data_IF_822659107914
#
_entry.id   IF_822659107914
#
_cell.length_a   1.000
_cell.length_b   1.000
_cell.length_c   1.000
_cell.angle_alpha   90.00
_cell.angle_beta   90.00
_cell.angle_gamma   90.00
#
_symmetry.space_group_name_H-M   'P 1'
#
loop_
_entity.id
_entity.type
_entity.pdbx_description
1 polymer ?
#
# COMPACT_ATOMS: atom_id res chain seq x y z
N UNK A 1 13.46 21.88 -8.58
CA UNK A 1 11.85 22.42 -7.97
C UNK A 1 11.98 23.50 -8.51
N UNK A 2 10.93 24.37 -8.79
CA UNK A 2 9.91 25.22 -8.66
C UNK A 2 10.17 26.10 -7.38
N UNK A 3 10.72 27.22 -6.74
CA UNK A 3 10.76 27.82 -5.63
C UNK A 3 8.84 28.21 -5.15
N UNK A 4 8.52 27.11 -3.16
CA UNK A 4 7.13 26.87 -3.09
C UNK A 4 7.71 27.94 -1.96
N UNK A 5 6.45 28.28 -1.50
CA UNK A 5 6.23 28.97 -0.46
C UNK A 5 5.70 28.36 0.25
N UNK A 6 6.49 28.11 1.62
CA UNK A 6 6.41 26.75 2.90
C UNK A 6 4.57 27.44 3.47
N UNK A 7 4.45 28.92 3.51
CA UNK A 7 3.45 29.27 3.96
C UNK A 7 2.13 28.98 3.71
N UNK A 8 2.05 28.39 2.37
CA UNK A 8 0.72 28.33 1.25
C UNK A 8 0.49 26.97 1.95
N UNK A 9 0.69 26.25 2.86
CA UNK A 9 0.20 24.81 3.07
C UNK A 9 -0.22 25.10 5.00
N UNK A 10 -0.20 26.27 5.10
CA UNK A 10 -0.38 26.45 6.68
C UNK A 10 0.18 25.76 7.37
N UNK A 11 -1.09 25.22 8.64
CA UNK A 11 -0.79 24.44 9.59
C UNK A 11 -1.09 23.28 9.84
N UNK A 12 0.36 22.31 9.11
CA UNK A 12 0.12 20.84 8.84
C UNK A 12 0.12 19.85 9.79
N UNK A 13 -0.75 18.97 10.07
CA UNK A 13 -0.89 17.81 10.91
C UNK A 13 -0.52 16.84 10.19
N UNK A 14 1.10 15.73 10.69
CA UNK A 14 1.14 14.75 10.41
C UNK A 14 0.95 13.44 11.58
N UNK A 15 -0.24 12.43 10.77
CA UNK A 15 -1.26 11.93 11.54
C UNK A 15 0.04 10.08 11.41
N UNK A 16 0.15 10.12 12.39
CA UNK A 16 0.98 9.16 13.34
C UNK A 16 1.07 8.27 14.34
N UNK A 17 1.04 7.17 14.60
CA UNK A 17 1.09 6.24 15.67
C UNK A 17 -0.36 5.39 15.23
N UNK A 18 -1.83 5.76 15.74
CA UNK A 18 -2.82 5.38 16.17
C UNK A 18 -2.72 3.75 16.34
N UNK A 19 -3.73 3.04 16.32
CA UNK A 19 -4.18 1.26 17.25
C UNK A 19 -3.73 0.31 16.45
N UNK A 20 -3.27 0.27 14.73
CA UNK A 20 -2.82 -0.37 14.23
C UNK A 20 -1.70 -1.85 14.78
N UNK A 21 -2.17 -2.69 14.48
CA UNK A 21 -1.03 -3.33 14.56
C UNK A 21 0.71 -3.08 13.99
N UNK A 22 0.38 -1.66 13.01
CA UNK A 22 1.63 -1.45 12.44
C UNK A 22 2.00 -0.06 13.50
N UNK A 23 1.83 0.46 14.02
CA UNK A 23 1.59 1.37 15.19
C UNK A 23 3.49 1.95 14.96
N UNK A 24 4.22 0.91 15.09
CA UNK A 24 5.45 1.67 15.35
C UNK A 24 6.17 1.89 13.97
N UNK A 25 6.09 1.14 12.97
CA UNK A 25 6.39 1.52 11.28
C UNK A 25 5.79 3.10 11.30
N UNK A 26 4.40 3.32 11.94
CA UNK A 26 3.52 4.82 11.56
C UNK A 26 4.30 5.94 12.53
N UNK A 27 4.73 5.63 13.85
CA UNK A 27 5.62 6.62 14.52
C UNK A 27 6.75 6.97 13.75
N UNK A 28 7.22 5.65 13.06
CA UNK A 28 8.89 6.22 12.56
C UNK A 28 8.57 7.04 11.04
N UNK A 29 8.21 6.54 10.79
CA UNK A 29 7.43 7.36 9.38
C UNK A 29 7.43 8.45 9.38
N UNK A 30 6.23 8.64 10.18
CA UNK A 30 5.93 10.20 10.54
C UNK A 30 6.58 11.20 11.14
N UNK A 31 7.58 10.54 12.44
CA UNK A 31 8.89 11.07 13.04
C UNK A 31 9.38 12.19 11.79
N UNK A 32 9.85 11.05 10.52
CA UNK A 32 10.59 10.98 9.69
C UNK A 32 10.15 12.04 8.65
N UNK A 33 8.92 12.52 8.37
CA UNK A 33 7.82 12.75 7.41
C UNK A 33 8.25 14.58 8.40
N UNK A 34 7.84 14.50 9.76
CA UNK A 34 7.86 16.33 10.29
C UNK A 34 9.35 16.41 10.17
N UNK A 35 10.25 15.87 10.18
CA UNK A 35 11.44 16.29 10.12
C UNK A 35 11.47 16.97 8.61
N UNK A 36 11.24 16.54 7.61
CA UNK A 36 11.21 16.51 6.44
C UNK A 36 10.72 17.85 6.03
N UNK A 37 9.57 17.95 6.57
CA UNK A 37 8.47 19.03 6.18
C UNK A 37 9.07 20.48 6.91
N UNK A 38 9.77 20.23 8.01
CA UNK A 38 10.48 21.71 9.00
C UNK A 38 11.41 21.74 8.40
N UNK A 39 12.50 20.70 7.98
CA UNK A 39 13.63 21.33 6.75
C UNK A 39 13.39 21.99 5.78
N UNK A 40 12.07 21.89 5.08
CA UNK A 40 11.71 22.44 4.59
C UNK A 40 10.82 24.24 4.59
N UNK A 41 10.64 24.54 6.24
CA UNK A 41 10.45 25.42 6.44
C UNK A 41 8.80 25.68 6.46
N UNK A 42 8.29 23.85 6.21
CA UNK A 42 6.61 24.02 6.73
C UNK A 42 6.23 23.92 8.12
N UNK A 43 5.39 25.09 8.66
CA UNK A 43 4.61 24.26 10.23
C UNK A 43 3.83 22.90 10.37
N UNK A 44 4.72 22.00 10.35
CA UNK A 44 4.40 20.63 10.75
C UNK A 44 4.24 20.38 11.76
N UNK A 45 3.33 19.49 12.47
CA UNK A 45 3.66 18.74 14.07
C UNK A 45 2.50 17.92 13.70
N UNK A 46 3.61 16.28 14.77
CA UNK A 46 2.92 15.42 15.26
C UNK A 46 1.63 15.44 15.76
N UNK A 47 0.77 14.28 14.93
CA UNK A 47 -0.59 13.78 15.90
C UNK A 47 -1.33 13.08 15.82
N UNK A 48 -0.78 12.19 17.33
CA UNK A 48 -1.48 10.96 17.24
C UNK A 48 -2.85 10.52 17.33
N UNK A 49 -3.79 9.95 16.43
CA UNK A 49 -5.09 10.05 16.67
C UNK A 49 -5.36 8.81 18.44
N UNK A 50 -4.48 7.97 18.60
CA UNK A 50 -4.64 7.21 19.86
C UNK A 50 -4.51 7.98 21.09
N UNK A 51 -3.48 9.06 20.66
CA UNK A 51 -3.73 10.09 21.95
C UNK A 51 -4.38 11.52 22.34
N UNK A 52 -4.75 11.61 21.05
CA UNK A 52 -5.88 12.86 20.96
C UNK A 52 -6.93 12.58 20.45
N UNK A 53 -8.03 13.36 20.58
CA UNK A 53 -9.21 13.26 19.69
C UNK A 53 -8.92 14.13 18.27
N UNK A 54 -9.31 13.83 16.91
CA UNK A 54 -9.63 14.01 15.85
C UNK A 54 -10.12 15.73 15.88
N UNK A 55 -11.02 16.08 16.38
CA UNK A 55 -11.79 17.61 16.94
C UNK A 55 -10.55 18.26 16.90
N UNK A 56 -9.43 17.84 18.02
CA UNK A 56 -8.57 18.57 18.31
C UNK A 56 -7.85 19.17 17.14
N UNK A 57 -7.58 18.40 15.98
CA UNK A 57 -7.35 19.20 14.35
C UNK A 57 -7.83 20.47 14.10
N UNK A 58 -9.29 20.41 14.13
CA UNK A 58 -9.77 21.79 13.70
C UNK A 58 -9.87 22.87 15.30
N UNK A 59 -9.90 22.51 15.81
CA UNK A 59 -9.59 23.45 17.02
C UNK A 59 -8.27 24.25 17.10
N UNK A 60 -7.08 23.71 16.70
CA UNK A 60 -6.23 24.30 16.97
C UNK A 60 -5.40 24.32 15.76
N UNK A 61 -6.49 24.55 14.73
CA UNK A 61 -5.94 25.50 13.34
C UNK A 61 -5.14 24.44 12.59
N UNK A 62 -5.95 23.55 12.31
CA UNK A 62 -4.59 22.74 11.14
C UNK A 62 -5.26 22.73 10.11
N UNK A 63 -4.96 22.83 8.66
CA UNK A 63 -5.62 22.86 7.64
C UNK A 63 -5.25 22.17 6.56
N UNK A 64 -4.06 20.94 6.84
CA UNK A 64 -4.14 20.08 6.16
C UNK A 64 -3.46 18.73 7.05
N UNK A 65 -3.40 17.47 6.47
CA UNK A 65 -2.56 16.82 7.20
C UNK A 65 -2.36 15.48 5.69
N UNK A 66 -0.64 15.18 6.49
CA UNK A 66 0.25 14.71 6.21
C UNK A 66 -0.21 13.13 6.68
N UNK A 67 -0.91 12.20 5.99
CA UNK A 67 -1.44 10.78 6.65
C UNK A 67 -0.01 9.86 6.13
N UNK A 68 0.13 9.26 7.60
CA UNK A 68 1.27 8.38 7.93
C UNK A 68 0.71 6.99 8.75
N UNK A 69 -0.10 7.20 8.90
CA UNK A 69 -0.87 6.21 9.69
C UNK A 69 -0.32 4.77 8.94
N UNK A 70 -0.47 3.38 9.12
CA UNK A 70 -0.52 2.31 8.44
C UNK A 70 -1.68 1.59 9.35
N UNK A 71 -2.38 0.59 7.93
CA UNK A 71 -2.99 -0.24 8.35
C UNK A 71 -4.39 0.40 9.04
N UNK A 72 -5.63 -0.40 9.33
CA UNK A 72 -6.67 -0.29 9.95
C UNK A 72 -7.50 1.01 9.70
N UNK A 73 -8.16 1.92 10.14
CA UNK A 73 -8.36 3.14 9.96
C UNK A 73 -7.53 3.94 9.25
N UNK A 74 -6.42 4.17 9.29
CA UNK A 74 -5.53 4.97 8.42
C UNK A 74 -5.58 4.51 7.32
N UNK A 75 -5.98 3.34 6.35
CA UNK A 75 -6.21 2.89 5.15
C UNK A 75 -7.11 2.64 4.60
N UNK A 76 -8.29 2.51 5.59
CA UNK A 76 -9.42 2.22 5.08
C UNK A 76 -10.75 2.73 4.81
N UNK A 77 -10.45 3.98 4.77
CA UNK A 77 -11.48 5.30 4.15
C UNK A 77 -12.24 5.67 6.11
N UNK A 78 -11.96 5.34 7.12
CA UNK A 78 -12.25 6.13 7.96
C UNK A 78 -11.55 7.28 8.64
N UNK A 79 -10.35 7.35 8.74
CA UNK A 79 -9.84 9.12 8.86
C UNK A 79 -9.91 10.01 7.67
N UNK A 80 -9.83 9.34 6.11
CA UNK A 80 -10.18 10.22 5.22
C UNK A 80 -11.92 10.98 5.09
N UNK A 81 -12.85 10.29 5.68
CA UNK A 81 -14.29 10.72 5.99
C UNK A 81 -13.85 11.58 7.39
N UNK A 82 -12.87 10.94 8.17
CA UNK A 82 -13.31 12.30 9.24
C UNK A 82 -12.45 13.38 9.15
N UNK A 83 -11.30 13.44 8.11
CA UNK A 83 -10.83 14.90 7.75
C UNK A 83 -11.87 15.18 6.65
N UNK A 84 -12.17 14.49 6.16
CA UNK A 84 -13.61 15.40 4.78
C UNK A 84 -14.35 16.26 6.15
N UNK A 85 -15.09 15.57 6.81
CA UNK A 85 -16.04 16.26 7.25
C UNK A 85 -15.85 17.06 8.45
N UNK A 86 -13.92 17.69 8.89
CA UNK A 86 -13.79 18.40 9.54
C UNK A 86 -13.23 19.64 8.12
N UNK A 87 -12.99 19.43 7.01
CA UNK A 87 -12.57 20.45 5.96
C UNK A 87 -11.19 20.50 6.07
N UNK A 88 -10.41 19.50 6.33
CA UNK A 88 -9.29 18.93 6.73
C UNK A 88 -8.40 18.66 5.08
N UNK A 89 -7.49 19.04 4.67
CA UNK A 89 -7.36 18.77 3.48
C UNK A 89 -5.74 17.58 3.79
N UNK A 90 -6.00 16.52 2.89
CA UNK A 90 -4.88 15.29 3.19
C UNK A 90 -4.33 14.82 2.03
N UNK A 91 -3.01 14.07 2.27
CA UNK A 91 -2.74 13.28 1.56
C UNK A 91 -2.46 12.03 1.07
N UNK A 92 -3.11 11.78 -0.53
CA UNK A 92 -3.55 10.56 -0.36
C UNK A 92 -4.74 10.50 -0.84
N UNK A 93 -5.31 9.55 -1.29
CA UNK A 93 -6.61 9.00 -1.45
C UNK A 93 -7.73 9.08 -0.63
N UNK A 94 -8.98 9.51 -1.26
CA UNK A 94 -10.03 9.66 -0.51
C UNK A 94 -10.61 8.28 -0.26
N UNK A 95 -12.07 8.56 0.67
CA UNK A 95 -12.72 7.52 1.31
C UNK A 95 -12.85 6.14 0.18
N UNK A 96 -13.45 6.44 -0.92
CA UNK A 96 -13.58 5.11 -1.72
C UNK A 96 -12.11 4.08 -2.11
N UNK A 97 -10.86 5.40 -2.56
CA UNK A 97 -10.10 4.55 -3.19
C UNK A 97 -9.40 3.68 -2.04
N UNK A 98 -9.35 4.55 -0.69
CA UNK A 98 -8.53 3.98 0.55
C UNK A 98 -9.27 2.74 0.84
N UNK A 99 -10.85 2.85 0.87
CA UNK A 99 -11.24 1.57 1.30
C UNK A 99 -11.66 0.41 0.37
N UNK A 100 -11.41 0.47 -0.67
CA UNK A 100 -10.89 -0.28 -1.80
C UNK A 100 -9.90 -0.76 -1.98
N UNK A 101 -8.84 -0.01 -2.17
CA UNK A 101 -7.36 -0.53 -2.10
C UNK A 101 -6.84 -1.07 -0.64
N UNK A 102 -7.70 -1.33 0.39
CA UNK A 102 -7.08 -2.01 1.61
C UNK A 102 -8.11 -3.68 1.57
N UNK A 103 -9.01 -3.49 0.73
CA UNK A 103 -10.01 -4.99 0.58
C UNK A 103 -9.18 -5.35 -0.92
N UNK A 104 -8.35 -6.78 -0.64
CA UNK A 104 -7.96 -7.41 -1.40
C UNK A 104 -9.14 -7.91 -2.01
N UNK A 105 -9.92 -8.55 -2.20
CA UNK A 105 -11.23 -8.96 -2.29
C UNK A 105 -12.34 -8.12 -4.20
N UNK A 106 -12.13 -6.81 -2.87
CA UNK A 106 -13.01 -5.93 -3.77
C UNK A 106 -12.12 -5.37 -5.14
N UNK A 107 -10.91 -5.13 -4.70
CA UNK A 107 -9.55 -4.84 -5.34
C UNK A 107 -9.60 -5.30 -6.90
N UNK A 108 -9.35 -6.73 -6.28
CA UNK A 108 -9.63 -7.56 -7.91
C UNK A 108 -10.61 -7.91 -8.39
N UNK A 109 -11.82 -7.57 -7.75
CA UNK A 109 -12.97 -7.89 -8.69
C UNK A 109 -13.47 -6.54 -9.68
N UNK A 110 -12.54 -5.44 -9.35
CA UNK A 110 -12.52 -4.14 -9.72
C UNK A 110 -11.60 -4.35 -10.99
N UNK A 111 -10.70 -4.71 -10.64
CA UNK A 111 -9.17 -5.09 -11.92
C UNK A 111 -10.09 -5.94 -12.60
N UNK A 112 -10.57 -7.34 -12.53
CA UNK A 112 -10.87 -8.02 -12.90
C UNK A 112 -11.87 -7.57 -14.33
N UNK A 113 -13.09 -6.50 -13.44
CA UNK A 113 -13.99 -6.01 -14.44
C UNK A 113 -13.39 -5.22 -15.26
N UNK A 114 -12.79 -4.11 -14.88
CA UNK A 114 -11.68 -3.33 -15.82
C UNK A 114 -10.75 -3.48 -16.90
N UNK A 115 -10.33 -5.01 -16.76
CA UNK A 115 -8.94 -5.62 -17.55
C UNK A 115 -7.68 -5.08 -16.76
N UNK A 116 -7.45 -5.13 -15.16
CA UNK A 116 -6.01 -5.18 -14.76
C UNK A 116 -5.66 -6.63 -14.47
N UNK A 117 -5.27 -6.81 -15.11
CA UNK A 117 -4.64 -8.19 -15.02
C UNK A 117 -4.08 -8.29 -13.17
N UNK A 118 -5.16 -9.61 -12.55
CA UNK A 118 -4.55 -10.13 -11.53
C UNK A 118 -4.95 -11.20 -11.23
N UNK A 119 -3.88 -11.98 -10.39
CA UNK A 119 -3.84 -13.82 -10.20
C UNK A 119 -5.35 -14.43 -9.66
N UNK A 120 -5.78 -15.28 -10.84
CA UNK A 120 -6.91 -16.00 -10.89
C UNK A 120 -6.99 -16.18 -8.92
N UNK A 121 -8.24 -15.82 -8.70
CA UNK A 121 -8.89 -15.80 -7.50
C UNK A 121 -9.79 -16.28 -7.41
N UNK A 122 -10.61 -16.87 -6.11
CA UNK A 122 -11.54 -17.33 -5.24
C UNK A 122 -12.05 -16.55 -4.23
N UNK A 123 -12.84 -16.30 -3.29
CA UNK A 123 -13.31 -16.06 -2.34
C UNK A 123 -13.89 -16.98 -1.42
N UNK A 124 -13.93 -17.23 0.14
CA UNK A 124 -14.22 -18.35 1.23
C UNK A 124 -14.55 -17.21 2.09
N UNK A 125 -15.87 -17.55 2.61
CA UNK A 125 -16.18 -16.58 3.87
C UNK A 125 -16.00 -17.58 5.16
N UNK A 126 -15.70 -16.48 6.31
CA UNK A 126 -15.85 -17.59 7.64
C UNK A 126 -17.15 -18.23 7.69
N UNK A 127 -16.91 -19.54 8.31
CA UNK A 127 -18.13 -20.43 8.17
C UNK A 127 -18.22 -21.11 7.19
N UNK A 128 -18.13 -20.97 6.34
CA UNK A 128 -17.92 -22.04 5.21
C UNK A 128 -17.54 -23.37 5.40
N UNK A 129 -18.05 -24.48 4.59
CA UNK A 129 -17.23 -25.79 4.47
C UNK A 129 -15.90 -25.86 3.98
N UNK A 130 -14.97 -25.22 4.45
CA UNK A 130 -13.61 -25.42 3.94
C UNK A 130 -12.88 -26.39 3.09
N UNK A 131 -13.42 -27.43 3.68
CA UNK A 131 -13.16 -28.83 3.29
C UNK A 131 -13.59 -29.09 1.44
N UNK A 132 -15.26 -28.71 1.70
CA UNK A 132 -15.73 -28.44 0.71
C UNK A 132 -15.31 -27.37 -0.62
N UNK A 133 -14.80 -26.48 0.30
CA UNK A 133 -14.32 -25.41 -0.57
C UNK A 133 -12.82 -25.59 -1.47
N UNK A 134 -11.91 -26.03 -0.60
CA UNK A 134 -10.81 -26.36 -0.45
C UNK A 134 -10.68 -27.18 -1.61
N UNK A 135 -11.81 -28.01 -2.10
CA UNK A 135 -11.86 -29.00 -3.09
C UNK A 135 -12.30 -28.40 -4.35
N UNK A 136 -13.31 -27.74 -4.66
CA UNK A 136 -13.24 -26.50 -5.23
C UNK A 136 -12.33 -25.57 -6.10
N UNK A 137 -11.75 -25.10 -5.23
CA UNK A 137 -10.71 -24.11 -5.55
C UNK A 137 -9.30 -24.64 -5.58
N UNK A 138 -9.19 -25.52 -5.60
CA UNK A 138 -7.43 -26.80 -6.07
C UNK A 138 -7.96 -26.98 -7.84
N UNK A 139 -9.40 -27.72 -8.00
CA UNK A 139 -9.80 -27.85 -9.16
C UNK A 139 -9.78 -26.78 -10.03
N UNK A 140 -9.98 -25.67 -9.52
CA UNK A 140 -10.40 -24.23 -10.54
C UNK A 140 -8.54 -23.67 -10.72
N UNK A 141 -8.13 -23.59 -9.79
CA UNK A 141 -7.08 -23.08 -9.53
C UNK A 141 -5.74 -23.77 -10.14
N UNK A 142 -5.71 -24.43 -9.38
CA UNK A 142 -4.56 -25.75 -9.39
C UNK A 142 -3.68 -25.13 -7.96
N UNK A 143 -2.64 -25.62 -8.01
CA UNK A 143 -1.59 -25.47 -6.79
C UNK A 143 0.27 -24.74 -8.03
N UNK A 144 0.83 -24.35 -6.76
CA UNK A 144 0.35 -23.30 -5.42
C UNK A 144 -0.38 -22.51 -5.44
N UNK A 145 -0.93 -21.99 -4.11
CA UNK A 145 -1.76 -21.02 -3.88
C UNK A 145 -0.97 -20.04 -2.74
N UNK A 146 -1.78 -18.61 -2.54
CA UNK A 146 -1.87 -17.73 -1.78
C UNK A 146 -3.29 -17.57 -0.78
N UNK A 147 -2.86 -17.69 0.44
CA UNK A 147 -4.43 -17.80 1.20
C UNK A 147 -4.11 -16.07 2.03
N UNK A 148 -5.08 -15.34 2.15
CA UNK A 148 -4.93 -13.91 2.74
C UNK A 148 -6.34 -13.62 3.23
N UNK A 149 -6.38 -12.71 4.49
CA UNK A 149 -7.26 -12.09 4.67
C UNK A 149 -8.01 -10.84 3.90
N UNK A 150 -8.89 -10.78 3.60
CA UNK A 150 -9.16 -9.55 2.50
C UNK A 150 -9.13 -7.99 2.79
N UNK A 151 -8.37 -7.73 4.06
CA UNK A 151 -8.32 -6.26 4.57
C UNK A 151 -7.50 -6.07 5.35
N UNK A 152 -6.76 -6.87 5.64
CA UNK A 152 -5.66 -7.02 6.43
C UNK A 152 -4.07 -6.85 5.78
N UNK A 153 -3.15 -5.76 6.25
CA UNK A 153 -1.48 -5.07 5.61
C UNK A 153 -0.92 -6.36 5.69
N UNK A 154 0.20 -5.65 5.55
CA UNK A 154 1.64 -6.24 6.21
C UNK A 154 1.83 -7.64 6.26
N UNK A 155 1.43 -8.44 5.09
CA UNK A 155 1.17 -9.74 5.11
C UNK A 155 0.94 -10.55 6.27
N UNK A 156 0.06 -10.21 7.06
CA UNK A 156 -0.64 -10.95 8.20
C UNK A 156 -1.29 -12.11 7.73
N UNK A 157 -1.33 -12.93 8.41
CA UNK A 157 -1.85 -14.70 8.13
C UNK A 157 -2.24 -14.86 6.56
N UNK A 158 -0.82 -14.12 5.35
CA UNK A 158 -1.00 -14.23 4.27
C UNK A 158 -0.21 -15.70 4.33
N UNK A 159 -0.74 -16.94 3.56
CA UNK A 159 -0.20 -18.51 4.03
C UNK A 159 -0.39 -19.01 2.65
N UNK A 160 1.62 -19.33 2.15
CA UNK A 160 1.33 -19.76 0.84
C UNK A 160 0.77 -21.71 0.98
N UNK A 161 0.34 -21.98 0.32
CA UNK A 161 -0.26 -23.47 0.09
C UNK A 161 0.16 -24.42 -1.48
N UNK A 162 0.94 -24.94 -0.72
CA UNK A 162 1.63 -25.98 -1.87
C UNK A 162 0.73 -27.67 -2.06
N UNK A 163 -0.01 -27.81 -0.86
CA UNK A 163 -0.97 -28.93 -1.32
C UNK A 163 -2.58 -29.42 -0.80
N UNK A 164 -3.32 -29.88 -1.57
CA UNK A 164 -4.24 -29.77 -1.44
C UNK A 164 -4.82 -30.16 0.66
N UNK A 165 -4.36 -30.85 0.82
CA UNK A 165 -4.44 -31.12 1.87
C UNK A 165 -4.28 -29.94 3.49
N UNK A 166 -3.22 -29.14 2.59
CA UNK A 166 -3.16 -27.96 3.69
C UNK A 166 -3.75 -26.79 3.00
N UNK A 167 -4.93 -26.72 2.33
CA UNK A 167 -5.45 -25.95 2.74
C UNK A 167 -6.88 -25.29 3.47
N UNK A 168 -7.44 -26.33 3.79
CA UNK A 168 -8.42 -26.06 4.63
C UNK A 168 -8.14 -25.73 5.92
N UNK A 169 -7.17 -25.96 6.65
CA UNK A 169 -6.47 -25.08 7.74
C UNK A 169 -5.69 -24.00 7.30
N UNK A 170 -4.96 -23.41 6.06
CA UNK A 170 -4.49 -22.32 6.04
C UNK A 170 -6.11 -21.36 6.03
N UNK A 171 -7.34 -21.87 5.43
CA UNK A 171 -8.28 -21.09 4.86
C UNK A 171 -9.08 -20.71 6.75
N UNK A 172 -9.11 -21.70 7.57
CA UNK A 172 -9.53 -21.85 8.86
C UNK A 172 -8.77 -20.46 9.70
N UNK A 173 -7.17 -20.52 9.44
CA UNK A 173 -6.22 -19.85 9.79
C UNK A 173 -6.38 -18.16 9.27
N UNK A 174 -6.43 -18.25 8.43
CA UNK A 174 -7.11 -16.61 7.28
C UNK A 174 -8.37 -16.14 7.95
N UNK A 175 -9.18 -16.71 7.96
CA UNK A 175 -10.36 -16.61 8.64
C UNK A 175 -11.16 -16.10 9.92
N UNK A 176 -9.93 -16.16 11.10
CA UNK A 176 -9.31 -15.28 12.20
C UNK A 176 -9.27 -13.88 12.30
N UNK A 177 -8.78 -14.02 10.95
CA UNK A 177 -8.45 -12.24 10.76
C UNK A 177 -9.44 -11.39 9.82
N UNK A 178 -10.14 -11.87 9.31
CA UNK A 178 -11.35 -11.36 8.32
C UNK A 178 -12.49 -12.44 7.87
N UNK A 179 -13.44 -11.49 7.88
CA UNK A 179 -14.70 -12.70 7.50
C UNK A 179 -14.86 -12.88 5.60
N UNK A 180 -14.11 -12.63 4.90
CA UNK A 180 -14.00 -12.54 3.87
C UNK A 180 -11.81 -12.78 3.66
N UNK A 181 -11.68 -14.00 2.90
CA UNK A 181 -10.18 -15.11 2.77
C UNK A 181 -10.38 -14.87 1.45
N UNK A 182 -9.28 -14.45 0.89
CA UNK A 182 -9.43 -14.66 -0.45
C UNK A 182 -7.89 -15.26 -0.73
N UNK A 183 -8.00 -16.70 -1.87
CA UNK A 183 -7.68 -17.39 -2.44
C UNK A 183 -7.10 -17.54 -4.02
N UNK A 184 -5.77 -16.99 -3.73
CA UNK A 184 -5.39 -16.30 -4.89
C UNK A 184 -4.41 -17.89 -6.02
N UNK A 185 -4.15 -17.81 -7.28
CA UNK A 185 -3.08 -18.52 -7.81
C UNK A 185 -1.57 -17.88 -7.58
N UNK A 186 -0.58 -18.67 -7.22
CA UNK A 186 1.02 -18.29 -6.73
C UNK A 186 1.12 -18.06 -8.66
N UNK A 187 1.46 -16.66 -8.32
CA UNK A 187 2.37 -16.48 -9.77
C UNK A 187 4.21 -16.58 -9.33
N UNK A 188 4.68 -17.11 -10.47
CA UNK A 188 5.73 -17.76 -10.41
C UNK A 188 6.84 -17.45 -11.61
N UNK A 189 7.79 -17.29 -11.72
CA UNK A 189 9.34 -17.18 -12.73
C UNK A 189 9.99 -15.94 -12.69
N UNK A 190 8.83 -14.91 -12.68
CA UNK A 190 9.36 -13.13 -13.54
C UNK A 190 9.89 -13.06 -11.97
N UNK A 191 9.22 -13.04 -10.88
CA UNK A 191 9.93 -12.37 -9.44
C UNK A 191 8.75 -10.91 -9.18
N UNK A 192 9.03 -10.32 -7.94
CA UNK A 192 7.96 -9.43 -7.18
C UNK A 192 8.50 -7.91 -7.67
N UNK A 193 7.76 -7.18 -7.93
CA UNK A 193 7.67 -5.83 -8.34
C UNK A 193 6.97 -5.11 -7.49
N UNK A 194 7.37 -3.51 -7.52
CA UNK A 194 6.68 -2.35 -7.44
C UNK A 194 6.75 -1.06 -7.96
N UNK A 195 5.37 -0.28 -8.07
CA UNK A 195 5.59 0.73 -8.56
C UNK A 195 5.04 1.88 -7.76
N UNK A 196 5.88 2.56 -7.18
CA UNK A 196 5.71 4.39 -6.95
C UNK A 196 4.95 5.40 -7.02
N UNK A 197 3.87 5.85 -6.54
CA UNK A 197 2.74 6.83 -7.54
C UNK A 197 3.24 7.83 -6.80
N UNK A 198 3.40 9.00 -6.95
CA UNK A 198 3.48 10.67 -5.98
C UNK A 198 3.53 11.76 -7.56
N UNK A 199 1.87 12.01 -7.87
CA UNK A 199 1.91 12.81 -8.63
C UNK A 199 2.27 12.49 -9.88
N UNK A 200 2.93 13.51 -10.89
CA UNK A 200 3.53 13.17 -11.67
C UNK A 200 5.29 13.14 -11.90
N UNK A 201 5.71 12.48 -10.53
CA UNK A 201 6.75 12.57 -10.26
C UNK A 201 7.18 11.06 -11.23
N UNK A 202 8.18 11.29 -11.75
CA UNK A 202 8.58 9.50 -12.60
C UNK A 202 9.52 8.66 -11.89
N UNK A 203 9.02 7.96 -10.74
CA UNK A 203 9.81 7.17 -10.23
C UNK A 203 9.92 6.17 -10.60
N UNK A 204 11.26 5.02 -10.65
CA UNK A 204 11.30 3.65 -10.99
C UNK A 204 10.30 2.95 -10.56
N UNK A 205 10.49 1.59 -11.21
CA UNK A 205 9.83 0.18 -10.76
C UNK A 205 11.02 -0.18 -9.95
N UNK A 206 10.73 -0.64 -8.88
CA UNK A 206 11.78 -1.87 -7.69
C UNK A 206 11.21 -3.14 -8.09
N UNK A 207 12.47 -3.86 -8.18
CA UNK A 207 12.41 -5.50 -8.34
C UNK A 207 12.54 -5.63 -6.65
N UNK A 208 12.02 -6.35 -5.99
CA UNK A 208 12.40 -7.12 -4.77
C UNK A 208 12.70 -8.35 -4.99
N UNK A 209 13.65 -8.73 -4.30
CA UNK A 209 14.23 -10.23 -4.28
C UNK A 209 14.41 -10.20 -2.82
N UNK A 210 13.24 -10.74 -1.19
CA UNK A 210 13.46 -11.38 -0.77
C UNK A 210 14.28 -12.68 -0.20
N UNK A 211 15.03 -12.65 0.55
CA UNK A 211 15.90 -13.93 0.95
C UNK A 211 15.04 -15.02 1.10
N UNK A 212 13.59 -14.96 1.87
CA UNK A 212 12.62 -16.07 1.95
C UNK A 212 12.24 -16.43 0.60
N UNK A 213 10.98 -17.59 0.52
CA UNK A 213 10.35 -17.76 -0.17
C UNK A 213 9.70 -16.80 -0.99
N UNK A 214 8.75 -15.44 -0.27
CA UNK A 214 8.18 -14.27 -0.22
C UNK A 214 8.27 -12.96 0.02
N UNK A 215 7.66 -12.44 -0.25
CA UNK A 215 8.13 -10.44 0.33
C UNK A 215 7.18 -10.74 1.78
N UNK A 216 7.41 -11.67 2.73
CA UNK A 216 6.46 -11.66 4.32
C UNK A 216 6.86 -10.28 5.14
N UNK A 217 6.24 -10.42 6.31
CA UNK A 217 5.96 -9.15 7.30
C UNK A 217 7.06 -9.26 7.95
N UNK A 218 8.22 -10.52 7.99
CA UNK A 218 9.68 -10.03 8.67
C UNK A 218 10.44 -9.60 7.41
N UNK A 219 10.49 -9.79 6.17
CA UNK A 219 11.18 -9.36 4.98
C UNK A 219 10.95 -7.79 4.87
N UNK A 220 9.84 -7.66 5.01
CA UNK A 220 9.41 -6.28 5.42
C UNK A 220 9.57 -5.08 6.24
N UNK A 221 10.27 -5.34 7.46
CA UNK A 221 10.55 -4.79 8.74
C UNK A 221 11.27 -5.32 9.39
N UNK A 222 11.75 -6.61 9.23
CA UNK A 222 12.65 -7.02 10.14
C UNK A 222 14.38 -7.34 9.93
N UNK A 223 14.16 -8.29 8.42
CA UNK A 223 15.62 -8.43 7.60
C UNK A 223 15.95 -7.37 7.04
N UNK A 224 17.31 -7.40 7.04
CA UNK A 224 18.03 -6.30 6.09
C UNK A 224 18.75 -7.06 4.62
N UNK A 225 18.21 -8.36 4.28
CA UNK A 225 18.62 -9.37 3.53
C UNK A 225 17.59 -9.40 1.98
N UNK A 226 16.88 -8.46 2.27
CA UNK A 226 16.25 -8.35 1.34
C UNK A 226 16.80 -7.74 0.28
N UNK A 227 16.71 -7.78 -1.23
CA UNK A 227 17.42 -6.84 -2.09
C UNK A 227 16.52 -6.11 -2.98
N UNK A 228 16.24 -4.91 -3.13
CA UNK A 228 15.70 -3.71 -4.13
C UNK A 228 16.45 -2.95 -5.28
N UNK A 229 16.18 -3.91 -5.94
CA UNK A 229 16.74 -3.52 -7.57
C UNK A 229 16.10 -2.60 -7.76
N UNK A 230 17.48 -1.55 -7.78
CA UNK A 230 17.13 -0.39 -9.18
C UNK A 230 18.17 0.04 -10.03
N UNK A 231 18.10 -0.38 -11.46
CA UNK A 231 17.24 -0.37 -12.27
C UNK A 231 16.17 -1.89 -11.99
N UNK A 232 15.39 -1.92 -12.12
CA UNK A 232 14.49 -3.60 -11.70
C UNK A 232 14.71 -4.79 -12.44
N UNK A 233 15.44 -4.32 -13.72
CA UNK A 233 15.93 -5.65 -14.49
C UNK A 233 15.28 -5.81 -15.86
N UNK A 234 14.20 -5.19 -16.20
CA UNK A 234 13.31 -5.33 -17.16
C UNK A 234 13.99 -4.01 -18.07
N UNK A 235 13.44 -3.96 -19.50
CA UNK A 235 13.95 -3.20 -20.83
C UNK A 235 12.86 -1.68 -20.34
N UNK A 236 13.81 -0.78 -20.66
CA UNK A 236 13.12 0.61 -20.53
C UNK A 236 11.48 0.75 -21.06
N UNK A 237 11.20 0.27 -22.38
CA UNK A 237 9.79 0.33 -22.66
C UNK A 237 8.94 -0.70 -21.95
N UNK A 238 9.22 -1.46 -21.64
CA UNK A 238 8.87 -2.15 -20.37
C UNK A 238 8.26 -1.74 -19.13
N UNK A 239 9.68 -0.95 -18.83
CA UNK A 239 9.56 -0.48 -17.48
C UNK A 239 8.13 0.54 -17.67
N UNK A 240 8.35 1.53 -18.63
CA UNK A 240 6.82 2.22 -18.85
C UNK A 240 5.56 1.98 -18.88
N UNK A 241 6.00 0.65 -19.85
CA UNK A 241 4.37 0.05 -19.93
C UNK A 241 3.86 -0.29 -18.47
N UNK A 242 4.93 -1.20 -17.48
CA UNK A 242 4.17 -1.76 -15.98
C UNK A 242 3.92 -0.46 -15.44
N UNK A 243 4.80 0.59 -15.29
CA UNK A 243 4.38 2.32 -14.52
C UNK A 243 2.69 2.97 -15.35
N UNK A 244 2.35 2.61 -16.41
CA UNK A 244 1.17 3.06 -17.15
C UNK A 244 0.13 1.90 -16.54
N UNK A 245 0.52 0.02 -16.01
CA UNK A 245 -0.69 -0.37 -15.71
C UNK A 245 -0.55 0.00 -14.32
N UNK A 246 0.33 0.00 -13.86
CA UNK A 246 0.38 0.26 -11.72
C UNK A 246 -0.59 1.73 -11.71
N UNK A 247 -0.35 2.51 -12.79
CA UNK A 247 -1.12 3.94 -12.36
C UNK A 247 -2.94 3.95 -12.98
N UNK A 248 -3.19 2.41 -14.00
CA UNK A 248 -3.97 2.57 -14.16
C UNK A 248 -4.56 1.72 -12.90
N UNK A 249 -4.55 0.93 -12.66
CA UNK A 249 -4.19 -0.39 -11.43
C UNK A 249 -4.99 0.66 -9.96
N UNK A 250 -4.26 1.49 -9.72
CA UNK A 250 -4.46 2.72 -8.86
C UNK A 250 -5.54 3.39 -9.47
N UNK A 251 -5.92 3.92 -10.37
CA UNK A 251 -6.91 5.03 -10.76
C UNK A 251 -8.51 4.40 -11.08
N UNK A 252 -8.27 3.39 -11.33
CA UNK A 252 -9.76 2.67 -11.81
C UNK A 252 -10.38 2.10 -10.23
N UNK A 253 -9.47 2.32 -8.93
CA UNK A 253 -10.34 1.95 -7.60
C UNK A 253 -10.74 3.12 -6.79
N UNK A 254 -10.13 4.46 -7.82
CA UNK A 254 -10.83 5.90 -7.34
C UNK A 254 -9.59 6.37 -6.72
N UNK A 255 -8.43 5.57 -6.39
CA UNK A 255 -7.33 6.18 -5.83
C UNK A 255 -6.44 7.30 -6.30
N UNK A 256 -6.31 8.11 -5.56
CA UNK A 256 -5.59 9.63 -6.02
C UNK A 256 -4.25 10.02 -5.33
N UNK A 257 -3.52 10.68 -5.94
CA UNK A 257 -2.17 11.33 -5.45
C UNK A 257 -1.04 10.59 -5.30
N UNK A 258 -0.95 9.91 -4.40
CA UNK A 258 0.36 9.16 -4.48
C UNK A 258 -0.04 7.44 -3.49
N UNK A 259 0.86 6.28 -4.17
CA UNK A 259 0.58 5.12 -3.97
C UNK A 259 1.51 4.48 -3.86
N UNK A 260 1.11 3.09 -3.90
CA UNK A 260 1.93 1.74 -4.41
C UNK A 260 1.03 0.87 -5.14
N UNK A 261 1.81 0.33 -6.02
CA UNK A 261 0.97 -0.81 -6.66
C UNK A 261 2.06 -2.07 -7.11
N UNK A 262 1.49 -3.17 -6.08
CA UNK A 262 2.50 -4.47 -5.61
C UNK A 262 2.14 -5.69 -7.05
N UNK A 263 3.12 -6.10 -7.72
CA UNK A 263 2.72 -6.91 -8.81
C UNK A 263 3.58 -7.88 -8.75
N UNK A 264 3.38 -9.33 -9.30
CA UNK A 264 4.33 -10.14 -9.69
C UNK A 264 4.35 -10.31 -11.48
N UNK A 265 5.33 -10.39 -12.05
CA UNK A 265 5.91 -11.10 -13.24
C UNK A 265 5.81 -12.04 -13.50
N UNK A 266 5.41 -13.35 -14.52
CA UNK A 266 5.42 -14.75 -14.62
C UNK A 266 6.36 -14.40 -15.29
N UNK A 267 6.79 -16.08 -15.55
CA UNK A 267 7.96 -16.31 -16.12
C UNK A 267 8.23 -15.54 -18.22
N UNK A 268 6.97 -15.76 -18.48
CA UNK A 268 6.87 -14.93 -19.95
C UNK A 268 6.99 -13.35 -19.73
N UNK A 269 6.65 -12.34 -18.21
CA UNK A 269 6.71 -11.14 -18.24
C UNK A 269 5.67 -10.45 -18.30
N UNK A 270 4.58 -11.33 -18.21
CA UNK A 270 3.19 -10.97 -17.68
C UNK A 270 3.09 -10.24 -16.64
N UNK A 271 2.45 -9.16 -16.27
CA UNK A 271 2.06 -8.69 -14.68
C UNK A 271 1.12 -8.86 -14.38
N UNK A 272 0.98 -8.94 -13.15
CA UNK A 272 -0.04 -9.86 -12.27
C UNK A 272 -0.42 -9.16 -11.08
N UNK A 273 -1.13 -7.73 -10.93
CA UNK A 273 -1.46 -6.87 -9.53
C UNK A 273 -1.65 -7.50 -8.64
N UNK A 274 -1.47 -7.19 -7.29
CA UNK A 274 -1.81 -8.07 -5.98
C UNK A 274 -2.14 -7.23 -5.18
N UNK A 275 -2.31 -5.86 -4.89
CA UNK A 275 -2.46 -4.71 -4.23
C UNK A 275 -1.92 -3.30 -4.20
N UNK A 276 -2.54 -2.65 -4.26
CA UNK A 276 -2.48 -1.03 -3.77
C UNK A 276 -2.42 -0.57 -2.32
N UNK A 277 -1.32 0.03 -2.45
CA UNK A 277 -1.13 0.56 -0.94
C UNK A 277 -1.15 1.84 -0.88
N UNK A 278 -2.18 2.66 -0.33
CA UNK A 278 -2.19 3.89 -0.20
C UNK A 278 -2.32 5.27 0.65
N UNK A 279 -1.23 4.34 1.65
CA UNK A 279 -0.88 5.43 2.88
C UNK A 279 1.18 4.72 2.62
N UNK A 280 1.91 4.28 2.07
CA UNK A 280 3.21 3.55 1.89
C UNK A 280 3.93 3.83 3.08
N UNK A 281 4.75 3.13 3.55
CA UNK A 281 5.42 3.46 4.42
C UNK A 281 6.78 4.98 3.75
N UNK A 282 7.25 5.75 4.81
CA UNK A 282 7.65 6.70 4.57
C UNK A 282 9.65 6.59 5.72
N UNK A 283 9.68 5.57 6.20
CA UNK A 283 11.13 5.44 6.56
C UNK A 283 12.30 4.87 5.69
N UNK A 284 13.71 4.86 5.57
CA UNK A 284 14.60 5.02 5.11
C UNK A 284 14.72 3.55 4.36
N UNK A 285 13.90 2.54 5.00
CA UNK A 285 13.82 1.62 4.66
C UNK A 285 12.46 1.15 3.75
N UNK A 286 11.62 2.03 3.53
CA UNK A 286 10.58 1.84 2.60
C UNK A 286 10.69 2.76 1.43
N UNK A 287 9.83 1.83 0.38
CA UNK A 287 10.17 1.42 -1.28
C UNK A 287 9.99 2.95 -2.20
N UNK A 288 8.77 4.03 -1.63
CA UNK A 288 8.66 5.32 -2.17
C UNK A 288 10.41 6.46 -1.89
N UNK A 289 10.64 6.56 -1.00
CA UNK A 289 12.11 7.14 -0.19
C UNK A 289 13.12 6.43 -1.48
N UNK A 290 12.88 5.03 -1.33
CA UNK A 290 14.57 3.68 -2.60
C UNK A 290 14.07 4.78 -3.54
N UNK A 291 12.79 4.73 -4.37
CA UNK A 291 12.69 5.06 -5.42
C UNK A 291 13.30 6.33 -5.82
N UNK A 292 12.59 7.29 -5.03
CA UNK A 292 12.51 8.86 -5.06
C UNK A 292 14.06 8.88 -5.14
N UNK A 293 15.00 8.48 -4.27
CA UNK A 293 16.69 8.56 -4.02
C UNK A 293 17.32 8.14 -5.10
N UNK A 294 17.26 6.92 -5.86
CA UNK A 294 17.33 6.10 -7.25
C UNK A 294 17.25 7.15 -8.65
N UNK A 295 16.51 8.60 -8.35
CA UNK A 295 16.49 9.37 -9.18
C UNK A 295 16.87 10.99 -8.90
N UNK A 296 17.61 11.02 -8.02
CA UNK A 296 17.77 12.51 -7.24
C UNK A 296 16.83 12.65 -6.21
N UNK A 297 15.93 12.66 -6.14
CA UNK A 297 15.07 13.28 -5.14
C UNK A 297 15.54 12.99 -3.93
N UNK A 298 15.58 14.35 -3.14
CA UNK A 298 15.52 13.82 -1.35
C UNK A 298 14.35 13.32 -0.73
N UNK A 299 14.44 12.99 0.20
CA UNK A 299 13.22 12.65 1.60
C UNK A 299 13.39 13.98 1.37
N UNK A 300 13.36 15.09 1.94
CA UNK A 300 12.84 16.36 2.14
C UNK A 300 12.01 16.75 0.38
N UNK A 301 12.63 16.48 -0.43
CA UNK A 301 11.40 17.16 -1.83
C UNK A 301 10.60 16.07 -1.94
N UNK A 302 10.36 14.65 -1.46
CA UNK A 302 9.91 13.56 -1.64
C UNK A 302 8.40 13.94 -1.10
N UNK A 303 8.60 14.29 0.25
CA UNK A 303 7.56 14.49 1.27
C UNK A 303 6.86 16.03 1.14
N UNK A 304 7.11 16.79 0.43
CA UNK A 304 7.11 18.28 0.11
C UNK A 304 6.24 17.98 -1.32
N UNK A 305 6.88 17.23 -2.14
CA UNK A 305 6.08 16.45 -3.53
C UNK A 305 4.59 15.90 -2.96
N UNK A 306 4.80 15.38 -2.03
CA UNK A 306 3.79 14.60 -1.80
C UNK A 306 2.75 15.35 -1.18
N UNK A 307 2.88 15.90 -0.41
CA UNK A 307 2.33 17.22 0.49
C UNK A 307 1.71 17.94 -0.55
N UNK A 308 2.20 18.85 -1.46
CA UNK A 308 1.97 19.67 -2.64
C UNK A 308 1.19 19.25 -3.44
N UNK A 309 0.35 18.09 -3.54
CA UNK A 309 -0.86 17.43 -4.03
C UNK A 309 -2.15 17.56 -3.23
N UNK A 310 -1.76 18.39 -2.11
CA UNK A 310 -3.04 19.11 -1.59
C UNK A 310 -3.24 20.15 -2.05
N UNK A 311 -2.72 20.67 -2.49
CA UNK A 311 -2.59 22.23 -3.19
C UNK A 311 -3.62 22.16 -4.60
N UNK A 312 -3.93 20.89 -4.91
CA UNK A 312 -4.70 20.94 -6.63
C UNK A 312 -5.98 20.90 -5.57
N UNK A 313 -6.82 21.52 -6.30
CA UNK A 313 -8.17 21.82 -6.02
C UNK A 313 -9.07 20.34 -6.10
#
# INVERSE_FOLDING_TARGET
>A
MSSFDPKQFGKVAVLLGGESAEREVSLNSGRLVVQGLREAGIDAHPFDPAERPLAALKDEGFVRAFNALHGGYGENGQIQGALDFYGIRYTGSGVLGSALGLDKFRTKLVWQQLGVPTPPFEAVLRGDDYAARATDIVAKLGLPLFVKPASEGSSVAVIKVKSADALPAALEEAAKFDKIVVVEKSIEGGGEYTACIAGDLDLPVIRIVPAGEFYDYHAKYVANDTQYLIPCGVAPAEEARLKALARRAFDVLGCTDWGRADFMLDAQGNPYFLEVNTAPGMTDHSLPPKAARAVGISYKDLVVSVLSLTLKD
#
